data_IF_276696401563
#
_entry.id   IF_276696401563
#
_cell.length_a   1.000
_cell.length_b   1.000
_cell.length_c   1.000
_cell.angle_alpha   90.00
_cell.angle_beta   90.00
_cell.angle_gamma   90.00
#
_symmetry.space_group_name_H-M   'P 1'
#
loop_
_entity.id
_entity.type
_entity.pdbx_description
1 polymer ?
#
# COMPACT_ATOMS: atom_id res chain seq x y z
N UNK A 1 -18.55 -39.54 18.32
CA UNK A 1 -17.45 -38.94 18.66
C UNK A 1 -16.40 -39.51 17.42
N UNK A 2 -16.06 -38.49 16.90
CA UNK A 2 -15.12 -38.51 15.52
C UNK A 2 -14.02 -38.14 16.38
N UNK A 3 -12.72 -39.60 16.20
CA UNK A 3 -11.20 -39.92 16.43
C UNK A 3 -10.53 -39.16 15.56
N UNK A 4 -10.13 -37.80 15.76
CA UNK A 4 -8.90 -37.80 14.75
C UNK A 4 -7.63 -38.52 14.77
N UNK A 5 -7.40 -39.04 13.84
CA UNK A 5 -6.29 -39.98 13.85
C UNK A 5 -4.83 -39.22 14.10
N UNK A 6 -3.70 -38.86 14.50
CA UNK A 6 -2.69 -38.32 14.22
C UNK A 6 -2.00 -38.08 13.07
N UNK A 7 -2.17 -38.79 11.96
CA UNK A 7 -1.73 -38.78 10.34
C UNK A 7 -2.82 -37.51 10.26
N UNK A 8 -3.63 -37.26 10.38
CA UNK A 8 -5.22 -36.62 9.97
C UNK A 8 -4.72 -34.95 10.85
N UNK A 9 -4.54 -35.00 12.01
CA UNK A 9 -3.70 -33.69 12.61
C UNK A 9 -2.37 -33.30 11.96
N UNK A 10 -1.53 -34.02 11.63
CA UNK A 10 -0.22 -33.42 11.27
C UNK A 10 -0.56 -32.92 9.55
N UNK A 11 -1.43 -33.63 8.85
CA UNK A 11 -1.79 -33.52 7.34
C UNK A 11 -2.52 -31.86 7.89
N UNK A 12 -3.83 -31.89 8.65
CA UNK A 12 -4.17 -30.20 8.23
C UNK A 12 -2.98 -29.44 9.17
N UNK A 13 -2.13 -29.94 9.85
CA UNK A 13 -1.05 -29.00 10.51
C UNK A 13 -0.25 -28.22 9.22
N UNK A 14 -0.15 -29.79 8.21
CA UNK A 14 1.11 -29.02 7.33
C UNK A 14 0.08 -28.13 6.13
N UNK A 15 -1.31 -28.44 5.98
CA UNK A 15 -2.24 -27.18 4.76
C UNK A 15 -2.06 -26.06 5.55
N UNK A 16 -2.25 -25.64 6.67
CA UNK A 16 -2.20 -24.22 7.42
C UNK A 16 -0.91 -23.48 7.23
N UNK A 17 -0.22 -24.38 7.08
CA UNK A 17 1.59 -23.94 7.28
C UNK A 17 1.59 -23.21 5.46
N UNK A 18 0.93 -23.99 4.71
CA UNK A 18 0.73 -23.66 3.49
C UNK A 18 -0.32 -22.64 3.30
N UNK A 19 -1.00 -22.34 4.07
CA UNK A 19 -2.34 -21.69 4.09
C UNK A 19 -2.11 -19.83 4.62
N UNK A 20 -1.31 -20.23 5.38
CA UNK A 20 -0.75 -18.75 6.51
C UNK A 20 -0.64 -17.79 5.35
N UNK A 21 -1.91 -17.46 4.75
CA UNK A 21 -1.61 -15.65 4.43
C UNK A 21 -1.60 -14.82 5.56
N UNK A 22 -0.30 -13.95 5.50
CA UNK A 22 -0.15 -13.42 6.38
C UNK A 22 -1.12 -11.78 6.18
N UNK A 23 -1.51 -11.72 7.71
CA UNK A 23 -2.36 -10.47 7.88
C UNK A 23 -1.85 -9.10 7.94
N UNK A 24 -1.66 -8.40 6.42
CA UNK A 24 -1.25 -7.13 6.46
C UNK A 24 -1.75 -6.25 7.41
N UNK A 25 -1.13 -6.27 9.06
CA UNK A 25 -1.17 -4.87 9.65
C UNK A 25 -0.01 -4.41 9.66
N UNK A 26 0.49 -3.39 8.81
CA UNK A 26 1.39 -2.10 9.14
C UNK A 26 1.28 -1.90 10.37
N UNK A 27 1.39 -2.19 11.36
CA UNK A 27 1.91 -1.23 12.07
C UNK A 27 2.83 -0.58 11.84
N UNK A 28 2.89 1.30 11.77
CA UNK A 28 3.70 2.13 11.39
C UNK A 28 4.73 1.98 13.15
N UNK A 29 5.84 1.59 13.05
CA UNK A 29 7.08 1.41 14.65
C UNK A 29 7.52 2.97 14.67
N UNK A 30 7.19 3.77 15.64
CA UNK A 30 7.23 5.30 15.20
C UNK A 30 8.90 5.10 15.76
N UNK A 31 9.42 4.16 16.37
CA UNK A 31 11.40 4.31 16.42
C UNK A 31 12.04 3.74 15.36
N UNK A 32 10.89 3.50 14.30
CA UNK A 32 12.03 3.55 12.81
C UNK A 32 12.06 4.59 12.43
N UNK A 33 11.04 5.93 12.59
CA UNK A 33 11.24 6.97 12.44
C UNK A 33 12.58 7.96 12.38
N UNK A 34 13.42 8.18 11.26
CA UNK A 34 14.47 8.85 11.43
C UNK A 34 14.30 10.39 11.26
N UNK A 35 14.25 11.37 12.09
CA UNK A 35 14.01 12.73 11.60
C UNK A 35 15.63 13.43 10.69
N UNK A 36 14.95 13.91 9.02
CA UNK A 36 16.01 14.25 8.63
C UNK A 36 16.09 15.85 8.17
N UNK A 37 15.70 16.55 8.85
CA UNK A 37 15.39 18.22 9.06
C UNK A 37 14.17 18.44 10.10
N UNK A 38 14.66 19.44 11.10
CA UNK A 38 14.01 20.17 11.76
C UNK A 38 13.03 21.36 10.88
N UNK A 39 13.93 22.03 10.25
CA UNK A 39 13.10 22.67 9.32
C UNK A 39 13.33 23.27 7.89
N UNK A 40 12.74 22.55 6.85
CA UNK A 40 11.09 21.90 7.41
C UNK A 40 11.14 20.89 8.30
N UNK A 41 10.17 20.45 8.86
CA UNK A 41 9.47 19.67 9.79
C UNK A 41 9.84 18.16 8.82
N UNK A 42 11.01 17.08 8.62
CA UNK A 42 11.03 15.98 7.74
C UNK A 42 11.60 14.91 8.55
N UNK A 43 10.73 13.66 8.08
CA UNK A 43 11.05 12.10 8.47
C UNK A 43 11.11 11.00 7.73
N UNK A 44 11.90 10.47 7.64
CA UNK A 44 12.06 8.69 6.84
C UNK A 44 11.36 8.00 7.54
N UNK A 45 10.53 7.10 6.88
CA UNK A 45 10.07 6.00 8.01
C UNK A 45 11.06 4.59 7.05
N UNK A 46 11.34 3.99 7.69
CA UNK A 46 12.06 2.69 7.18
C UNK A 46 11.25 1.76 7.47
N UNK A 47 11.22 0.94 5.99
CA UNK A 47 9.48 -0.37 6.66
C UNK A 47 8.12 0.04 6.52
N UNK A 48 7.91 1.24 5.67
CA UNK A 48 5.95 2.05 6.09
C UNK A 48 5.70 0.89 5.64
N UNK A 49 5.82 0.04 4.51
CA UNK A 49 4.69 -0.92 4.09
C UNK A 49 5.33 -2.39 3.43
N UNK A 50 5.24 -3.23 3.53
CA UNK A 50 5.64 -4.53 2.95
C UNK A 50 5.48 -4.83 1.52
N UNK A 51 6.48 -4.99 1.03
CA UNK A 51 6.63 -5.31 -0.56
C UNK A 51 5.23 -5.83 -1.03
N UNK A 52 4.72 -6.72 -0.81
CA UNK A 52 3.50 -7.26 -0.97
C UNK A 52 2.17 -6.71 -0.97
N UNK A 53 2.23 -5.31 0.25
CA UNK A 53 1.36 -4.36 -0.02
C UNK A 53 1.59 -3.22 -1.04
N UNK A 54 2.57 -2.95 -1.52
CA UNK A 54 2.85 -2.21 -2.80
C UNK A 54 3.33 -2.83 -3.88
N UNK A 55 3.15 -3.80 -4.33
CA UNK A 55 2.80 -4.69 -5.46
C UNK A 55 1.30 -4.80 -6.02
N UNK A 56 0.60 -4.89 -4.56
CA UNK A 56 -0.66 -5.08 -5.13
C UNK A 56 -0.99 -3.62 -4.95
N UNK A 57 -0.68 -2.69 -4.64
CA UNK A 57 -0.92 -1.19 -5.17
C UNK A 57 -0.90 -0.39 -6.37
N UNK A 58 0.51 -1.12 -6.96
CA UNK A 58 1.18 -0.97 -8.36
C UNK A 58 -0.11 -1.55 -9.02
N UNK A 59 -0.47 -3.34 -9.08
CA UNK A 59 -1.25 -3.96 -9.89
C UNK A 59 -2.43 -3.30 -10.07
N UNK A 60 -3.37 -2.97 -8.92
CA UNK A 60 -4.78 -1.94 -9.04
C UNK A 60 -4.47 -0.85 -9.58
N UNK A 61 -3.20 -0.05 -9.54
CA UNK A 61 -3.25 1.77 -10.20
C UNK A 61 -2.83 1.35 -11.06
N UNK A 62 -2.31 0.34 -12.30
CA UNK A 62 -2.19 -0.10 -13.70
C UNK A 62 -3.55 0.18 -14.38
N UNK A 63 -4.22 -0.15 -14.30
CA UNK A 63 -5.73 -0.15 -15.16
C UNK A 63 -6.17 1.16 -15.50
N UNK A 64 -5.97 2.05 -14.10
CA UNK A 64 -6.97 3.28 -13.95
C UNK A 64 -5.50 4.88 -13.40
N UNK A 65 -4.45 4.33 -14.24
CA UNK A 65 -3.34 5.73 -14.05
C UNK A 65 -3.47 6.34 -15.22
N UNK A 66 -3.81 7.82 -15.04
CA UNK A 66 -4.03 9.09 -16.13
C UNK A 66 -3.16 9.71 -16.21
N UNK A 67 -2.52 10.34 -17.41
CA UNK A 67 -1.45 11.55 -17.35
C UNK A 67 -2.07 12.78 -16.75
N UNK A 68 -1.31 13.40 -15.98
CA UNK A 68 -1.30 14.14 -15.04
C UNK A 68 -1.94 15.38 -15.72
N UNK A 69 -2.76 16.28 -15.81
CA UNK A 69 -3.68 17.24 -16.49
C UNK A 69 -3.67 18.26 -15.72
N UNK A 70 -3.29 19.49 -15.68
CA UNK A 70 -3.49 20.95 -14.83
C UNK A 70 -4.17 22.05 -15.89
N UNK A 71 -5.33 22.55 -14.99
CA UNK A 71 -6.58 23.31 -15.78
C UNK A 71 -6.09 24.92 -16.17
N UNK A 72 -5.64 25.02 -17.73
CA UNK A 72 -5.20 26.54 -18.15
C UNK A 72 -5.80 27.08 -17.26
N UNK A 73 -5.25 28.32 -17.25
CA UNK A 73 -5.38 29.29 -16.17
C UNK A 73 -6.59 30.59 -17.17
N UNK A 74 -6.15 30.45 -18.46
CA UNK A 74 -7.49 31.27 -19.22
C UNK A 74 -8.45 30.72 -19.51
N UNK A 75 -8.53 29.24 -19.84
CA UNK A 75 -10.06 28.54 -20.40
C UNK A 75 -10.49 27.55 -19.55
N UNK A 76 -9.76 27.54 -18.41
CA UNK A 76 -9.97 26.47 -17.01
C UNK A 76 -10.61 24.93 -17.64
N UNK A 77 -9.87 24.72 -19.18
CA UNK A 77 -9.78 23.15 -19.58
C UNK A 77 -8.29 22.41 -19.21
N UNK A 78 -8.32 21.32 -19.31
CA UNK A 78 -7.28 20.27 -19.10
C UNK A 78 -6.49 20.18 -19.78
N UNK A 79 -5.10 20.82 -19.62
CA UNK A 79 -3.82 20.66 -20.67
C UNK A 79 -2.70 19.47 -20.08
N UNK A 80 -1.98 18.91 -20.99
CA UNK A 80 -1.33 18.15 -20.46
C UNK A 80 -0.09 19.21 -19.56
N UNK A 81 -0.16 17.99 -18.36
CA UNK A 81 1.16 19.16 -17.80
C UNK A 81 2.53 18.90 -18.29
N UNK A 82 3.26 19.65 -18.23
CA UNK A 82 5.15 19.64 -18.50
C UNK A 82 5.80 19.51 -16.97
N UNK A 83 5.40 19.91 -16.04
CA UNK A 83 5.81 20.19 -15.09
C UNK A 83 5.27 18.75 -13.93
N UNK A 84 4.33 17.92 -14.19
CA UNK A 84 3.88 16.69 -13.65
C UNK A 84 3.72 15.90 -15.13
N UNK A 85 5.28 15.39 -15.15
CA UNK A 85 4.97 14.15 -16.42
C UNK A 85 5.05 13.35 -15.92
N UNK A 86 4.43 12.86 -14.27
CA UNK A 86 3.71 11.19 -13.95
C UNK A 86 2.49 11.04 -14.27
N UNK A 87 2.02 10.04 -14.52
CA UNK A 87 0.82 9.69 -14.26
C UNK A 87 0.29 9.00 -13.12
N UNK A 88 -1.59 9.41 -12.58
CA UNK A 88 -1.45 8.74 -11.37
C UNK A 88 -2.97 8.82 -11.18
N UNK A 89 -2.79 8.21 -10.14
CA UNK A 89 -4.86 7.21 -9.90
C UNK A 89 -5.03 7.81 -8.08
N UNK A 90 -6.11 8.80 -8.37
CA UNK A 90 -6.83 8.71 -6.88
C UNK A 90 -7.82 7.02 -6.55
N UNK A 91 -7.30 6.95 -5.40
CA UNK A 91 -8.29 5.81 -5.03
C UNK A 91 -8.87 6.32 -3.75
N UNK A 92 -10.38 5.84 -3.79
CA UNK A 92 -10.86 6.05 -2.62
C UNK A 92 -10.51 5.35 -1.20
N UNK A 93 -10.84 6.10 0.08
CA UNK A 93 -9.96 5.66 1.34
C UNK A 93 -10.82 4.40 1.70
N UNK A 94 -10.51 3.32 2.23
CA UNK A 94 -10.37 2.13 2.28
C UNK A 94 -10.85 0.96 1.42
N UNK A 95 -9.98 1.59 0.12
CA UNK A 95 -9.99 0.75 -1.27
C UNK A 95 -8.84 -0.22 -0.94
N UNK A 96 -7.75 0.39 -0.21
CA UNK A 96 -6.48 0.10 0.38
C UNK A 96 -6.26 -0.20 1.48
N UNK A 97 -6.22 -1.55 1.88
CA UNK A 97 -6.05 -1.96 3.47
C UNK A 97 -5.61 -0.81 4.28
N UNK A 98 -6.38 -0.25 5.41
CA UNK A 98 -6.11 0.91 6.18
C UNK A 98 -5.01 0.92 7.04
N UNK A 99 -3.83 1.22 6.62
CA UNK A 99 -2.66 1.88 7.38
C UNK A 99 -2.57 3.00 6.75
N UNK A 100 -2.80 4.43 8.03
CA UNK A 100 -2.40 5.28 7.79
C UNK A 100 -1.77 6.23 6.90
N UNK A 101 -1.93 5.91 6.05
CA UNK A 101 -1.59 7.63 5.41
C UNK A 101 -1.83 8.83 5.53
N UNK A 102 -1.42 9.22 6.78
CA UNK A 102 -1.45 10.41 7.10
C UNK A 102 -0.55 11.33 6.60
N UNK A 103 -0.47 12.08 5.67
CA UNK A 103 0.54 13.25 4.67
C UNK A 103 -0.09 14.03 5.73
#
# INVERSE_FOLDING_TARGET
MIWFSPLSLTLLALISSILYEPSSSSIINPSKANQVSSQPKAFVYEGFRMDGECNHLISRAKSELKRSAVADNESGKSKLSEVRTSSGMFTAKGKVCASSIVL
#
